data_IF_254659259932
#
_entry.id   IF_254659259932
#
_cell.length_a   1.000
_cell.length_b   1.000
_cell.length_c   1.000
_cell.angle_alpha   90.00
_cell.angle_beta   90.00
_cell.angle_gamma   90.00
#
_symmetry.space_group_name_H-M   'P 1'
#
loop_
_entity.id
_entity.type
_entity.pdbx_description
1 polymer ?
#
# COMPACT_ATOMS: atom_id res chain seq x y z
N UNK A 1 32.89 -13.03 27.04
CA UNK A 1 32.21 -12.56 27.98
C UNK A 1 32.09 -11.05 28.02
N UNK A 2 30.93 -9.78 27.64
CA UNK A 2 31.74 -8.48 27.09
C UNK A 2 31.02 -7.41 27.85
N UNK A 3 31.46 -6.47 27.96
CA UNK A 3 30.65 -5.25 28.30
C UNK A 3 29.81 -4.60 27.47
N UNK A 4 28.93 -3.64 27.15
CA UNK A 4 28.65 -2.97 26.12
C UNK A 4 28.35 -1.61 26.81
N UNK A 5 29.05 -0.51 26.23
CA UNK A 5 29.14 0.44 26.84
C UNK A 5 29.05 1.46 26.16
N UNK A 6 28.03 2.56 26.09
CA UNK A 6 27.49 3.25 25.05
C UNK A 6 28.67 4.57 24.86
N UNK A 7 29.24 4.95 23.82
CA UNK A 7 30.23 5.50 23.08
C UNK A 7 30.27 7.02 23.60
N UNK A 8 28.88 7.55 24.00
CA UNK A 8 29.09 8.58 23.76
C UNK A 8 28.44 9.25 25.54
N UNK A 9 27.58 8.49 26.30
CA UNK A 9 27.14 8.99 27.56
C UNK A 9 28.05 8.25 28.38
N UNK A 10 28.87 7.28 27.95
CA UNK A 10 29.54 5.96 28.97
C UNK A 10 29.07 5.47 30.17
N UNK A 11 27.48 5.03 29.50
CA UNK A 11 27.05 3.92 30.01
C UNK A 11 26.73 2.72 29.66
N UNK A 12 27.21 1.91 31.07
CA UNK A 12 26.80 0.10 30.24
C UNK A 12 25.10 0.04 29.85
N UNK A 13 25.22 -0.92 29.17
CA UNK A 13 23.85 -1.76 29.10
C UNK A 13 23.56 -2.88 30.18
N UNK A 14 22.20 -2.62 30.32
CA UNK A 14 21.95 -3.60 32.09
C UNK A 14 20.68 -4.30 31.44
N UNK A 15 20.13 -5.12 32.38
CA UNK A 15 18.74 -5.72 32.35
C UNK A 15 18.62 -5.78 33.78
N UNK A 16 17.58 -6.01 34.26
CA UNK A 16 17.03 -6.13 35.53
C UNK A 16 15.81 -6.80 36.03
N UNK A 17 15.49 -7.22 37.24
CA UNK A 17 13.70 -7.77 37.33
C UNK A 17 12.50 -6.88 37.45
N UNK A 18 12.68 -6.16 36.33
CA UNK A 18 12.24 -4.82 36.54
C UNK A 18 11.22 -5.40 34.93
N UNK A 19 9.77 -5.20 35.01
CA UNK A 19 8.92 -5.48 33.78
C UNK A 19 9.14 -4.38 32.35
N UNK A 20 9.36 -4.42 31.44
CA UNK A 20 9.62 -3.67 30.33
C UNK A 20 8.69 -2.78 30.33
N UNK A 21 8.72 -1.43 29.45
CA UNK A 21 7.48 -0.41 29.61
C UNK A 21 5.99 -1.21 28.55
N UNK A 22 6.15 -1.76 27.51
CA UNK A 22 5.59 -2.04 26.55
C UNK A 22 5.21 -3.17 26.85
N UNK A 23 6.16 -4.26 26.99
CA UNK A 23 6.35 -5.75 27.30
C UNK A 23 6.38 -6.45 28.68
N UNK A 24 5.39 -6.10 29.15
CA UNK A 24 5.04 -6.48 30.81
C UNK A 24 5.51 -8.06 31.14
N UNK A 25 5.81 -8.84 30.16
CA UNK A 25 6.19 -10.41 30.50
C UNK A 25 7.88 -10.32 29.75
N UNK A 26 8.29 -9.27 29.72
CA UNK A 26 9.99 -9.05 29.26
C UNK A 26 10.34 -8.21 30.17
N UNK A 27 12.19 -8.50 30.74
CA UNK A 27 12.29 -7.52 31.16
C UNK A 27 13.41 -6.04 30.67
N UNK A 28 12.99 -5.27 31.17
CA UNK A 28 13.30 -3.90 31.10
C UNK A 28 15.07 -4.19 30.48
N UNK A 29 15.58 -3.27 29.26
CA UNK A 29 16.69 -3.12 29.26
C UNK A 29 17.22 -1.84 29.02
N UNK A 30 18.13 -1.38 29.77
CA UNK A 30 18.32 0.25 30.60
C UNK A 30 19.66 0.33 30.10
N UNK A 31 20.17 1.62 29.91
CA UNK A 31 21.74 2.20 30.75
C UNK A 31 22.28 2.66 32.14
N UNK A 32 22.64 1.50 32.41
CA UNK A 32 23.21 1.82 34.31
C UNK A 32 23.62 3.07 34.57
N UNK A 33 23.04 3.46 36.05
CA UNK A 33 23.92 4.86 36.25
C UNK A 33 23.93 4.94 37.65
N UNK A 34 24.68 5.01 38.18
CA UNK A 34 25.18 4.83 39.64
C UNK A 34 24.68 5.87 40.46
N UNK A 35 23.43 5.88 41.12
CA UNK A 35 22.49 6.35 41.56
C UNK A 35 22.64 6.35 43.31
N UNK A 36 23.66 5.92 43.25
CA UNK A 36 23.92 5.17 45.09
C UNK A 36 22.68 4.41 45.48
N UNK A 37 22.20 3.52 44.37
CA UNK A 37 21.05 2.82 44.40
C UNK A 37 21.84 1.26 44.90
N UNK A 38 21.59 0.72 46.20
CA UNK A 38 21.70 -0.63 46.87
C UNK A 38 21.69 -1.92 45.88
N UNK A 39 22.09 -1.75 44.51
CA UNK A 39 21.89 -2.49 43.65
C UNK A 39 23.16 -2.48 42.41
N UNK A 40 23.66 -3.72 42.56
CA UNK A 40 25.04 -3.67 42.28
C UNK A 40 24.63 -3.94 40.56
N UNK A 41 25.78 -3.15 39.82
CA UNK A 41 25.40 -3.03 37.93
C UNK A 41 25.74 -4.73 37.60
N UNK A 42 24.79 -4.95 36.48
CA UNK A 42 24.57 -6.45 36.30
C UNK A 42 25.00 -5.88 34.64
N UNK A 43 26.52 -5.91 34.55
CA UNK A 43 27.06 -5.17 32.77
C UNK A 43 27.05 -5.93 32.03
N UNK A 44 27.44 -7.32 32.46
CA UNK A 44 27.99 -8.62 31.83
C UNK A 44 26.70 -9.68 30.63
N UNK A 45 27.83 -9.28 29.66
CA UNK A 45 26.86 -9.74 28.74
C UNK A 45 28.12 -11.04 27.81
N UNK A 46 27.17 -12.46 27.90
CA UNK A 46 27.68 -13.38 27.21
C UNK A 46 26.95 -13.30 25.72
N UNK A 47 28.32 -13.39 24.48
CA UNK A 47 28.16 -13.18 23.34
C UNK A 47 28.15 -14.32 22.49
N UNK A 48 27.31 -14.98 22.31
CA UNK A 48 27.16 -16.42 21.45
C UNK A 48 26.61 -15.59 19.58
N UNK A 49 28.14 -16.32 19.35
CA UNK A 49 28.03 -16.35 17.41
C UNK A 49 26.80 -17.13 17.28
N UNK A 50 25.49 -17.21 16.23
CA UNK A 50 24.62 -17.88 16.06
C UNK A 50 25.19 -18.71 14.66
N UNK A 51 25.75 -18.11 13.82
CA UNK A 51 25.93 -18.54 12.56
C UNK A 51 27.72 -19.06 12.75
N UNK A 52 27.76 -20.21 13.18
CA UNK A 52 29.21 -20.78 13.46
C UNK A 52 29.17 -21.99 12.13
N UNK A 53 29.79 -21.52 11.04
CA UNK A 53 30.52 -22.25 9.92
C UNK A 53 31.80 -22.62 11.12
N UNK A 54 32.58 -23.59 10.36
CA UNK A 54 33.34 -24.58 10.69
C UNK A 54 34.70 -23.86 11.17
N UNK A 55 34.78 -22.31 11.50
CA UNK A 55 36.44 -21.86 11.28
C UNK A 55 36.25 -20.16 11.53
N UNK A 56 35.27 -20.05 12.38
CA UNK A 56 35.00 -18.33 12.93
C UNK A 56 34.85 -18.71 14.56
N UNK A 57 35.61 -18.39 15.50
CA UNK A 57 35.75 -17.88 16.40
C UNK A 57 35.89 -16.28 16.62
N UNK A 58 36.42 -16.01 15.60
CA UNK A 58 36.14 -13.95 15.19
C UNK A 58 35.01 -13.75 14.80
N UNK A 59 34.63 -12.74 15.43
CA UNK A 59 33.25 -11.71 15.76
C UNK A 59 33.92 -10.97 14.09
N UNK A 60 33.18 -10.98 12.92
CA UNK A 60 33.01 -9.65 11.59
C UNK A 60 32.17 -8.96 12.09
N UNK A 61 32.73 -7.97 11.06
CA UNK A 61 31.15 -6.57 11.10
C UNK A 61 30.21 -7.58 9.83
N UNK A 62 29.03 -7.02 9.89
CA UNK A 62 28.42 -8.05 8.83
C UNK A 62 27.70 -8.81 8.54
N UNK A 63 28.86 -9.82 9.08
CA UNK A 63 28.95 -11.34 8.43
C UNK A 63 27.76 -12.24 9.86
N UNK A 64 28.96 -11.83 11.42
CA UNK A 64 28.49 -12.69 12.03
C UNK A 64 27.27 -12.17 12.66
N UNK A 65 26.58 -13.14 12.66
CA UNK A 65 25.25 -12.90 13.11
C UNK A 65 25.32 -13.69 14.85
N UNK A 66 25.23 -12.38 16.13
CA UNK A 66 25.43 -12.61 17.76
C UNK A 66 24.17 -12.62 18.14
N UNK A 67 24.29 -13.30 19.26
CA UNK A 67 23.37 -12.88 20.38
C UNK A 67 24.32 -12.86 21.69
N UNK A 68 23.51 -11.89 22.41
CA UNK A 68 23.90 -11.14 23.68
C UNK A 68 22.83 -12.20 24.99
N UNK A 69 23.33 -12.63 25.92
CA UNK A 69 22.91 -12.96 26.61
C UNK A 69 23.12 -12.57 27.72
N UNK A 70 22.26 -12.35 29.04
CA UNK A 70 22.83 -11.45 29.99
C UNK A 70 23.25 -12.55 31.17
N UNK A 71 24.35 -12.23 31.69
CA UNK A 71 24.83 -13.19 32.55
C UNK A 71 23.79 -13.38 33.88
N UNK A 72 23.46 -12.49 34.83
CA UNK A 72 23.05 -13.20 35.86
C UNK A 72 21.59 -13.24 35.44
N UNK A 73 20.77 -12.81 34.23
CA UNK A 73 19.61 -13.00 34.24
C UNK A 73 18.91 -14.14 33.53
N UNK A 74 20.12 -14.38 32.53
CA UNK A 74 19.94 -15.51 31.30
C UNK A 74 19.05 -15.07 30.37
N UNK A 75 18.40 -13.59 30.49
CA UNK A 75 17.62 -12.64 29.43
C UNK A 75 18.64 -12.51 28.30
N UNK A 76 17.87 -12.92 26.97
CA UNK A 76 18.65 -12.59 25.84
C UNK A 76 17.97 -11.45 25.19
N UNK A 77 18.92 -10.48 24.82
CA UNK A 77 19.12 -8.94 24.24
C UNK A 77 18.03 -8.94 22.49
N UNK A 78 16.61 -8.79 22.58
CA UNK A 78 15.47 -8.99 21.65
C UNK A 78 15.20 -7.37 21.72
N UNK A 79 14.53 -7.32 20.34
CA UNK A 79 13.42 -6.38 19.86
C UNK A 79 12.42 -6.92 19.92
N UNK A 80 11.14 -5.79 20.85
CA UNK A 80 9.51 -6.16 21.42
C UNK A 80 8.83 -6.33 19.67
N UNK A 81 9.42 -5.14 18.98
CA UNK A 81 8.59 -4.58 17.50
C UNK A 81 7.99 -3.79 17.94
N UNK A 82 7.63 -3.61 18.98
CA UNK A 82 6.52 -1.94 19.35
C UNK A 82 7.45 -0.82 19.05
N UNK A 83 6.69 -0.11 18.78
CA UNK A 83 6.82 1.49 18.99
C UNK A 83 6.53 2.00 20.34
N UNK A 84 7.72 2.70 20.92
CA UNK A 84 7.74 3.65 22.34
C UNK A 84 6.78 4.77 21.56
N UNK A 85 5.85 5.03 23.20
CA UNK A 85 5.03 6.19 22.70
C UNK A 85 6.43 7.74 22.47
N UNK A 86 5.41 8.67 22.70
CA UNK A 86 6.31 9.84 22.52
C UNK A 86 7.19 10.47 22.98
N UNK A 87 7.00 9.86 24.58
CA UNK A 87 8.59 9.72 25.57
C UNK A 87 10.01 9.17 24.78
N UNK A 88 9.76 8.33 24.19
CA UNK A 88 10.64 7.01 23.42
C UNK A 88 10.97 7.78 22.36
N UNK A 89 10.53 8.79 21.59
CA UNK A 89 10.58 9.27 20.03
C UNK A 89 10.12 8.06 19.27
N UNK A 90 9.00 7.37 19.51
CA UNK A 90 8.61 6.24 19.17
C UNK A 90 9.83 5.74 18.05
N UNK A 91 10.82 5.41 18.83
CA UNK A 91 11.52 4.14 18.84
C UNK A 91 11.48 3.09 18.82
N UNK A 92 12.02 1.56 18.45
CA UNK A 92 11.49 0.32 18.95
C UNK A 92 11.94 0.18 20.42
N UNK A 93 11.12 -0.52 20.99
CA UNK A 93 11.08 -1.50 22.25
C UNK A 93 12.30 -2.24 22.29
N UNK A 94 13.63 -1.98 23.43
CA UNK A 94 14.48 -3.07 23.63
C UNK A 94 14.04 -3.71 24.62
N UNK A 95 14.12 -5.46 24.88
CA UNK A 95 13.86 -5.93 26.08
C UNK A 95 14.81 -7.34 26.10
N UNK A 96 14.48 -7.49 27.16
CA UNK A 96 15.14 -9.06 27.96
C UNK A 96 14.01 -9.96 28.14
N UNK A 97 14.40 -11.17 26.94
CA UNK A 97 13.68 -12.16 27.31
C UNK A 97 14.07 -13.75 27.31
N UNK A 98 13.29 -14.32 28.25
CA UNK A 98 14.40 -15.91 28.55
C UNK A 98 14.51 -16.29 27.09
N UNK A 99 15.60 -16.89 26.98
CA UNK A 99 15.63 -17.96 26.05
C UNK A 99 14.51 -18.86 25.52
N UNK A 100 13.34 -18.71 25.03
CA UNK A 100 12.49 -19.79 24.57
C UNK A 100 13.71 -20.60 23.21
N UNK A 101 12.90 -22.20 22.66
CA UNK A 101 13.33 -23.01 22.13
C UNK A 101 12.89 -23.11 20.51
N UNK A 102 12.90 -21.69 20.23
CA UNK A 102 12.17 -21.10 18.79
C UNK A 102 13.47 -20.35 18.72
N UNK A 103 13.52 -20.41 17.14
CA UNK A 103 14.55 -19.49 16.61
C UNK A 103 13.86 -17.99 16.10
N UNK A 104 13.65 -17.28 16.91
CA UNK A 104 13.32 -15.60 16.83
C UNK A 104 14.25 -15.05 15.92
N UNK A 105 14.17 -14.51 14.37
CA UNK A 105 15.19 -13.41 13.98
C UNK A 105 15.39 -11.76 15.10
N UNK A 106 14.38 -11.17 15.68
CA UNK A 106 14.52 -10.69 16.48
C UNK A 106 15.36 -10.32 18.05
N UNK A 107 16.09 -11.53 18.04
CA UNK A 107 17.36 -11.99 19.26
C UNK A 107 18.54 -11.58 18.41
N UNK A 108 18.65 -12.07 17.39
CA UNK A 108 20.23 -12.04 16.33
C UNK A 108 20.48 -10.06 16.25
N UNK A 109 21.45 -10.29 16.52
CA UNK A 109 21.91 -8.87 16.35
C UNK A 109 23.55 -9.27 15.61
N UNK A 110 23.69 -7.92 14.77
CA UNK A 110 24.64 -7.88 13.88
C UNK A 110 25.31 -6.72 14.43
N UNK A 111 27.16 -6.72 13.86
CA UNK A 111 27.80 -5.48 14.19
C UNK A 111 28.00 -4.24 12.35
N UNK A 112 27.09 -3.37 12.18
CA UNK A 112 26.65 -2.71 11.12
C UNK A 112 28.65 -2.35 10.77
N UNK A 113 29.24 -1.46 12.06
CA UNK A 113 30.13 -0.71 11.45
C UNK A 113 31.19 -0.98 13.22
N UNK A 114 32.47 -1.24 12.56
CA UNK A 114 33.55 -0.95 13.51
C UNK A 114 34.61 -0.23 13.55
N UNK A 115 34.90 0.68 14.39
CA UNK A 115 35.61 1.68 14.87
C UNK A 115 36.63 1.52 15.70
N UNK A 116 37.91 1.48 15.32
CA UNK A 116 38.79 1.67 16.50
C UNK A 116 38.81 2.98 17.34
N UNK A 117 38.29 3.60 18.27
CA UNK A 117 38.20 4.75 18.86
C UNK A 117 39.78 4.69 19.91
N UNK A 118 39.98 5.85 19.19
CA UNK A 118 41.67 6.61 20.07
C UNK A 118 41.09 7.44 21.24
N UNK A 119 40.13 8.07 20.75
CA UNK A 119 40.05 9.52 21.70
C UNK A 119 39.10 9.17 23.15
N UNK A 120 39.82 9.67 24.00
CA UNK A 120 39.11 10.08 25.44
C UNK A 120 38.10 11.20 25.62
N UNK A 121 37.85 11.86 24.75
CA UNK A 121 37.11 13.03 25.01
C UNK A 121 35.73 12.87 24.04
N UNK A 122 34.88 13.54 25.00
CA UNK A 122 33.51 13.53 24.10
C UNK A 122 33.32 13.86 22.89
N UNK A 123 33.48 15.32 22.96
CA UNK A 123 34.24 16.01 21.88
C UNK A 123 34.83 15.52 20.53
N UNK A 124 35.91 14.59 21.02
CA UNK A 124 36.73 13.88 19.69
C UNK A 124 35.84 12.59 19.11
N UNK A 125 35.00 11.93 20.14
CA UNK A 125 34.57 10.67 19.59
C UNK A 125 33.42 11.37 19.23
N UNK A 126 32.49 12.30 19.42
CA UNK A 126 31.62 12.88 18.13
C UNK A 126 32.26 13.43 16.98
N UNK A 127 33.47 13.74 16.93
CA UNK A 127 33.91 14.05 15.54
C UNK A 127 34.25 12.88 14.93
N UNK A 128 34.69 11.78 15.16
CA UNK A 128 34.83 10.37 14.87
C UNK A 128 33.62 9.69 14.30
N UNK A 129 32.69 9.94 15.00
CA UNK A 129 31.87 9.26 14.62
C UNK A 129 30.86 9.46 13.32
N UNK A 130 31.03 11.49 13.36
CA UNK A 130 30.68 11.92 11.94
C UNK A 130 32.06 11.76 10.66
N UNK A 131 33.28 11.02 11.14
CA UNK A 131 33.67 10.94 10.16
C UNK A 131 33.61 9.48 8.87
N UNK A 132 33.60 9.51 7.96
CA UNK A 132 33.02 8.06 7.07
C UNK A 132 33.73 6.71 7.44
N UNK A 133 33.11 5.92 8.27
CA UNK A 133 33.38 4.75 8.25
C UNK A 133 34.25 3.46 7.36
N UNK A 134 35.43 3.31 7.21
CA UNK A 134 36.02 2.53 6.20
C UNK A 134 35.30 1.19 6.35
N UNK A 135 34.37 1.40 5.29
CA UNK A 135 33.73 -0.32 5.40
C UNK A 135 34.35 -1.19 4.26
N UNK A 136 34.96 -2.13 4.86
CA UNK A 136 35.88 -2.94 3.33
C UNK A 136 34.90 -3.98 3.32
N UNK A 137 33.55 -4.36 3.62
CA UNK A 137 32.37 -5.20 3.21
C UNK A 137 32.24 -4.89 1.74
N UNK A 138 32.43 -5.21 0.71
CA UNK A 138 32.09 -5.55 -0.61
C UNK A 138 31.32 -7.24 -0.74
N UNK A 139 30.27 -6.73 -0.15
CA UNK A 139 29.37 -7.89 -0.23
C UNK A 139 28.58 -7.80 -1.76
N UNK A 140 29.16 -8.22 -3.23
CA UNK A 140 28.75 -8.44 -4.37
C UNK A 140 27.60 -9.59 -4.00
N UNK A 141 26.62 -8.51 -3.68
CA UNK A 141 25.25 -8.97 -3.47
C UNK A 141 24.57 -9.62 -5.16
N UNK A 142 24.19 -10.45 -5.43
CA UNK A 142 23.94 -10.94 -7.13
C UNK A 142 22.49 -10.40 -6.91
N UNK A 143 22.61 -9.78 -8.09
CA UNK A 143 21.12 -9.29 -8.56
C UNK A 143 20.15 -9.52 -8.30
N UNK A 144 19.75 -11.44 -8.67
CA UNK A 144 18.55 -11.66 -8.24
C UNK A 144 18.43 -11.64 -6.16
N UNK A 145 19.18 -12.12 -5.55
CA UNK A 145 19.36 -11.70 -4.48
C UNK A 145 18.54 -10.78 -3.91
N UNK A 146 19.09 -9.26 -4.25
CA UNK A 146 18.61 -7.99 -4.33
C UNK A 146 17.57 -8.04 -4.51
N UNK A 147 16.99 -8.58 -5.97
CA UNK A 147 15.54 -8.88 -6.65
C UNK A 147 14.90 -9.76 -5.36
N UNK A 148 15.06 -10.39 -5.35
CA UNK A 148 13.83 -11.55 -4.42
C UNK A 148 13.78 -11.15 -3.01
N UNK A 149 15.14 -9.75 -1.94
CA UNK A 149 14.41 -8.98 -1.04
C UNK A 149 13.76 -8.20 -1.26
N UNK A 150 13.94 -6.97 -2.53
CA UNK A 150 13.52 -5.84 -2.35
C UNK A 150 11.56 -6.69 -2.89
N UNK A 151 11.27 -7.83 -3.93
CA UNK A 151 10.20 -7.96 -4.04
C UNK A 151 9.28 -9.09 -2.72
N UNK A 152 10.30 -9.53 -1.80
CA UNK A 152 9.58 -9.66 -0.48
C UNK A 152 9.10 -8.68 0.09
N UNK A 153 10.17 -7.63 0.31
CA UNK A 153 9.80 -6.41 1.40
C UNK A 153 8.34 -5.78 0.49
N UNK A 154 7.97 -5.70 -0.73
CA UNK A 154 7.25 -4.68 -1.52
C UNK A 154 6.24 -5.82 -1.25
N UNK A 155 5.85 -7.01 -0.99
CA UNK A 155 4.75 -8.01 -0.61
C UNK A 155 4.80 -7.68 1.14
N UNK A 156 5.24 -7.89 1.91
CA UNK A 156 5.68 -7.70 3.05
C UNK A 156 5.16 -6.73 4.01
N UNK A 157 5.63 -5.49 2.87
CA UNK A 157 4.97 -4.00 3.74
C UNK A 157 3.51 -3.46 3.80
N UNK A 158 3.42 -4.18 5.05
CA UNK A 158 2.03 -3.12 5.86
C UNK A 158 1.75 -2.03 5.54
N UNK A 159 1.25 -1.36 4.95
CA UNK A 159 1.18 -0.01 4.96
C UNK A 159 0.36 0.70 6.25
N UNK A 160 1.07 1.38 7.29
CA UNK A 160 0.10 1.76 8.64
C UNK A 160 -0.78 2.37 7.61
N UNK A 161 -2.33 1.89 8.09
CA UNK A 161 -3.59 1.86 8.23
C UNK A 161 -4.13 3.39 8.65
N UNK A 162 -3.32 4.57 8.12
CA UNK A 162 -4.34 5.79 8.22
C UNK A 162 -5.22 6.29 7.52
N UNK A 163 -6.20 5.98 7.59
CA UNK A 163 -7.57 5.98 6.94
C UNK A 163 -7.52 7.63 6.22
N UNK A 164 -7.16 7.49 4.70
CA UNK A 164 -7.08 9.18 3.76
C UNK A 164 -8.42 9.59 3.92
N UNK A 165 -8.43 10.95 3.89
CA UNK A 165 -9.96 11.42 3.66
C UNK A 165 -10.81 10.96 2.16
N UNK A 166 -9.59 10.95 1.13
CA UNK A 166 -10.41 10.68 -0.15
C UNK A 166 -10.37 8.98 -0.07
N UNK A 167 -10.28 8.10 0.89
CA UNK A 167 -10.07 6.78 0.27
C UNK A 167 -11.43 6.32 0.41
N UNK A 168 -12.00 5.75 -0.56
CA UNK A 168 -12.77 5.05 -1.41
C UNK A 168 -13.23 3.59 -1.31
N UNK A 169 -14.56 2.85 -0.92
CA UNK A 169 -14.86 1.34 -1.13
C UNK A 169 -15.00 1.17 -2.67
N UNK A 170 -14.68 -0.08 -3.08
CA UNK A 170 -14.84 -0.79 -4.46
C UNK A 170 -16.31 -0.72 -4.77
N UNK A 171 -17.29 -0.64 -4.09
CA UNK A 171 -19.14 -0.58 -4.53
C UNK A 171 -19.17 0.95 -4.80
N UNK A 172 -18.37 1.70 -4.58
CA UNK A 172 -18.60 3.20 -4.57
C UNK A 172 -17.79 3.78 -5.95
N UNK A 173 -17.12 2.77 -6.44
CA UNK A 173 -16.52 2.96 -7.79
C UNK A 173 -17.49 3.28 -8.92
N UNK A 174 -18.60 2.07 -9.18
CA UNK A 174 -19.38 1.43 -9.47
C UNK A 174 -20.30 2.46 -9.88
N UNK A 175 -20.86 3.58 -8.78
CA UNK A 175 -21.89 4.24 -8.76
C UNK A 175 -20.79 5.46 -8.65
N UNK A 176 -19.75 5.86 -8.26
CA UNK A 176 -19.19 6.87 -8.88
C UNK A 176 -19.34 8.21 -8.44
N UNK A 177 -19.66 7.50 -6.72
CA UNK A 177 -20.01 8.36 -5.27
C UNK A 177 -18.35 9.23 -4.92
N UNK A 178 -17.70 8.61 -5.31
CA UNK A 178 -16.18 9.23 -4.20
C UNK A 178 -15.82 10.34 -5.57
N UNK A 179 -14.90 11.23 -5.49
CA UNK A 179 -14.26 12.25 -6.31
C UNK A 179 -13.03 12.42 -5.32
N UNK A 180 -11.75 12.29 -6.55
CA UNK A 180 -10.64 12.76 -5.46
C UNK A 180 -10.30 14.18 -5.73
N UNK A 181 -9.81 15.36 -5.01
CA UNK A 181 -9.45 16.42 -5.11
C UNK A 181 -7.79 16.42 -4.88
N UNK A 182 -7.11 16.48 -6.10
CA UNK A 182 -5.82 16.87 -6.93
C UNK A 182 -5.09 18.23 -6.22
N UNK A 183 -5.85 19.09 -6.60
CA UNK A 183 -4.88 20.37 -6.29
C UNK A 183 -6.23 21.44 -6.08
N UNK A 184 -6.04 22.59 -5.19
CA UNK A 184 -6.52 23.55 -5.30
C UNK A 184 -5.45 24.89 -5.45
N UNK A 185 -6.30 25.52 -6.31
CA UNK A 185 -4.97 27.09 -6.26
C UNK A 185 -4.96 27.63 -4.90
N UNK A 186 -3.53 28.32 -4.32
CA UNK A 186 -3.64 28.94 -3.03
C UNK A 186 -4.52 30.25 -2.79
N UNK A 187 -4.77 30.99 -3.87
CA UNK A 187 -5.42 32.09 -3.97
C UNK A 187 -6.51 32.42 -4.74
N UNK A 188 -6.81 31.49 -5.51
CA UNK A 188 -7.82 31.27 -6.73
C UNK A 188 -8.98 30.42 -6.45
N UNK A 189 -10.20 30.13 -6.96
CA UNK A 189 -10.73 28.80 -6.51
C UNK A 189 -10.68 27.78 -7.93
N UNK A 190 -9.82 27.71 -8.43
CA UNK A 190 -9.15 26.78 -9.82
C UNK A 190 -8.79 25.55 -8.62
N UNK A 191 -9.46 24.15 -9.57
CA UNK A 191 -9.12 23.26 -8.54
C UNK A 191 -9.00 21.80 -9.63
N UNK A 192 -8.23 20.98 -9.31
CA UNK A 192 -8.47 19.62 -10.22
C UNK A 192 -9.05 18.77 -9.21
N UNK A 193 -9.50 17.73 -10.09
CA UNK A 193 -10.51 16.71 -9.24
C UNK A 193 -10.27 15.40 -10.12
N UNK A 194 -9.97 14.00 -10.04
CA UNK A 194 -10.48 12.91 -10.48
C UNK A 194 -11.47 12.97 -10.48
N UNK A 195 -12.19 12.89 -11.14
CA UNK A 195 -14.14 13.02 -11.73
C UNK A 195 -14.35 12.47 -12.90
N UNK A 196 -14.96 10.80 -12.74
CA UNK A 196 -15.69 10.34 -13.95
C UNK A 196 -16.53 11.17 -14.86
N UNK A 197 -16.72 11.08 -16.06
CA UNK A 197 -18.20 11.58 -16.75
C UNK A 197 -18.99 10.39 -16.33
N UNK A 198 -20.13 10.67 -15.87
CA UNK A 198 -21.36 10.02 -15.30
C UNK A 198 -21.67 9.38 -16.32
N UNK A 199 -22.03 9.68 -17.33
CA UNK A 199 -22.86 9.19 -18.93
C UNK A 199 -22.02 8.03 -19.06
N UNK A 200 -20.76 8.15 -19.17
CA UNK A 200 -19.28 7.21 -19.71
C UNK A 200 -19.73 5.97 -18.71
N UNK A 201 -19.61 6.69 -17.76
CA UNK A 201 -19.53 5.42 -16.05
C UNK A 201 -20.91 4.86 -16.28
N UNK A 202 -22.04 5.06 -16.15
CA UNK A 202 -23.42 4.64 -16.04
C UNK A 202 -23.40 4.01 -17.22
N UNK A 203 -22.98 3.90 -18.73
CA UNK A 203 -22.85 3.43 -19.54
C UNK A 203 -22.65 2.26 -19.63
N UNK A 204 -21.34 2.14 -19.72
CA UNK A 204 -20.27 1.21 -19.26
C UNK A 204 -21.06 -0.07 -18.34
N UNK A 205 -21.02 0.50 -17.07
CA UNK A 205 -21.79 -0.12 -16.09
C UNK A 205 -23.19 -1.33 -16.76
N UNK A 206 -23.47 -0.55 -17.13
CA UNK A 206 -25.22 -1.03 -17.70
C UNK A 206 -24.65 -1.59 -18.96
N UNK A 207 -24.03 -1.25 -19.73
CA UNK A 207 -22.84 -2.23 -21.44
C UNK A 207 -22.83 -3.73 -20.37
N UNK A 208 -22.32 -3.87 -19.34
CA UNK A 208 -22.33 -4.93 -18.42
C UNK A 208 -22.99 -5.79 -18.19
N UNK A 209 -23.94 -5.03 -17.44
CA UNK A 209 -25.22 -6.05 -17.11
C UNK A 209 -26.14 -6.53 -18.18
N UNK A 210 -26.22 -5.45 -19.53
CA UNK A 210 -27.07 -5.67 -20.36
C UNK A 210 -25.75 -7.27 -21.36
N UNK A 211 -24.89 -6.84 -21.87
CA UNK A 211 -24.08 -8.49 -21.95
C UNK A 211 -23.77 -9.61 -21.06
N UNK A 212 -24.33 -9.49 -19.62
CA UNK A 212 -24.54 -10.93 -18.87
C UNK A 212 -25.91 -11.19 -18.85
N UNK A 213 -27.03 -10.30 -19.10
CA UNK A 213 -28.04 -10.55 -19.11
C UNK A 213 -28.17 -11.46 -20.43
N UNK A 214 -27.83 -10.70 -21.58
CA UNK A 214 -27.84 -11.68 -22.72
C UNK A 214 -27.22 -12.78 -23.08
N UNK A 215 -25.99 -13.05 -22.82
CA UNK A 215 -25.54 -14.10 -22.64
C UNK A 215 -26.12 -15.19 -21.53
N UNK A 216 -26.30 -14.47 -20.74
CA UNK A 216 -27.51 -15.74 -19.88
C UNK A 216 -28.65 -16.17 -20.65
N UNK A 217 -29.15 -15.27 -21.47
CA UNK A 217 -30.33 -15.52 -22.07
C UNK A 217 -30.28 -16.46 -23.49
N UNK A 218 -29.35 -15.99 -24.06
CA UNK A 218 -28.66 -16.94 -25.48
C UNK A 218 -28.03 -18.42 -24.39
N UNK A 219 -27.39 -18.48 -23.45
CA UNK A 219 -26.74 -20.00 -22.81
C UNK A 219 -27.76 -20.48 -22.68
N UNK A 220 -29.00 -20.27 -22.28
CA UNK A 220 -30.23 -21.21 -21.66
C UNK A 220 -31.26 -21.34 -22.97
N UNK A 221 -31.45 -21.00 -23.68
CA UNK A 221 -31.73 -21.04 -24.96
C UNK A 221 -30.81 -21.66 -25.98
N UNK A 222 -30.14 -21.88 -25.69
CA UNK A 222 -28.73 -22.92 -26.23
C UNK A 222 -28.90 -24.35 -25.92
N UNK A 223 -29.29 -23.83 -24.27
CA UNK A 223 -29.24 -25.54 -23.56
C UNK A 223 -30.51 -26.04 -24.24
N UNK A 224 -31.75 -25.26 -24.48
CA UNK A 224 -32.72 -25.94 -25.48
C UNK A 224 -32.94 -25.83 -26.67
N UNK A 225 -31.82 -25.90 -27.16
CA UNK A 225 -31.69 -26.81 -28.32
C UNK A 225 -31.89 -25.43 -29.80
N UNK A 226 -32.57 -23.89 -29.17
CA UNK A 226 -32.58 -22.87 -29.87
C UNK A 226 -31.33 -21.86 -30.02
N UNK A 227 -30.82 -21.89 -31.47
CA UNK A 227 -30.21 -20.78 -31.69
C UNK A 227 -30.03 -20.16 -32.56
N UNK A 228 -30.14 -18.89 -31.70
CA UNK A 228 -30.75 -17.22 -31.65
C UNK A 228 -29.42 -16.88 -32.71
N UNK A 229 -28.07 -17.06 -32.74
CA UNK A 229 -27.20 -16.29 -33.16
C UNK A 229 -26.38 -17.13 -34.14
N UNK A 230 -25.91 -16.86 -35.20
CA UNK A 230 -24.92 -17.83 -36.46
C UNK A 230 -23.75 -18.25 -35.32
N UNK A 231 -23.38 -19.50 -35.65
CA UNK A 231 -21.69 -19.48 -35.10
C UNK A 231 -20.78 -18.96 -34.95
N UNK A 232 -20.61 -18.40 -35.69
CA UNK A 232 -19.50 -17.41 -36.04
C UNK A 232 -19.53 -15.76 -34.94
N UNK A 233 -20.95 -15.97 -34.78
CA UNK A 233 -21.60 -14.54 -34.31
C UNK A 233 -21.52 -15.00 -32.69
N UNK A 234 -21.49 -15.97 -32.26
CA UNK A 234 -21.98 -16.61 -30.74
C UNK A 234 -20.22 -16.94 -30.67
N UNK A 235 -19.25 -17.10 -31.08
CA UNK A 235 -18.02 -17.32 -30.59
C UNK A 235 -17.54 -15.66 -30.52
N UNK A 236 -17.64 -14.51 -31.83
CA UNK A 236 -17.48 -13.44 -31.22
C UNK A 236 -17.77 -12.95 -30.18
N UNK A 237 -19.03 -12.80 -29.85
CA UNK A 237 -19.86 -12.55 -28.56
C UNK A 237 -18.80 -13.25 -26.99
N UNK A 238 -19.06 -14.88 -27.10
CA UNK A 238 -17.84 -14.93 -26.31
C UNK A 238 -16.71 -14.96 -25.98
N UNK A 239 -15.76 -14.54 -26.99
CA UNK A 239 -14.39 -13.51 -26.89
C UNK A 239 -14.65 -12.30 -26.78
N UNK A 240 -15.69 -11.58 -26.80
CA UNK A 240 -15.31 -9.92 -26.73
C UNK A 240 -15.75 -10.40 -25.50
N UNK A 241 -16.95 -10.61 -24.78
CA UNK A 241 -17.20 -11.13 -23.38
C UNK A 241 -15.69 -11.59 -22.01
N UNK A 242 -15.42 -12.75 -22.81
CA UNK A 242 -14.36 -13.36 -21.82
C UNK A 242 -12.76 -12.06 -21.92
N UNK A 243 -12.58 -11.54 -23.01
CA UNK A 243 -11.69 -10.29 -22.49
C UNK A 243 -12.34 -9.19 -22.09
N UNK A 244 -13.41 -8.61 -22.42
CA UNK A 244 -13.74 -7.56 -21.20
C UNK A 244 -14.56 -7.73 -20.58
N UNK A 245 -15.70 -8.55 -20.15
CA UNK A 245 -16.29 -8.84 -18.42
C UNK A 245 -14.98 -9.39 -17.64
N UNK A 246 -14.53 -10.40 -18.57
CA UNK A 246 -13.07 -11.31 -17.56
C UNK A 246 -12.32 -10.39 -17.70
N UNK A 247 -11.76 -9.50 -18.46
CA UNK A 247 -10.93 -8.58 -18.12
C UNK A 247 -10.70 -7.12 -16.28
N UNK A 248 -12.41 -7.30 -16.65
CA UNK A 248 -12.91 -6.02 -15.44
C UNK A 248 -12.90 -6.64 -14.31
N UNK A 249 -13.42 -8.17 -14.19
CA UNK A 249 -13.25 -8.77 -13.45
C UNK A 249 -11.84 -9.27 -12.57
N UNK A 250 -10.75 -9.52 -13.18
CA UNK A 250 -9.53 -9.51 -12.93
C UNK A 250 -8.96 -8.19 -12.18
N UNK A 251 -9.37 -7.08 -12.87
CA UNK A 251 -9.16 -5.60 -12.37
C UNK A 251 -10.25 -5.25 -11.35
N UNK A 252 -11.14 -5.88 -10.96
CA UNK A 252 -11.92 -4.96 -10.07
C UNK A 252 -12.27 -5.83 -9.01
N UNK A 253 -12.09 -7.50 -8.91
CA UNK A 253 -12.73 -8.12 -7.88
C UNK A 253 -11.47 -8.60 -6.92
N UNK A 254 -10.01 -8.52 -7.24
CA UNK A 254 -9.01 -8.57 -6.32
C UNK A 254 -8.96 -7.53 -5.11
N UNK A 255 -9.63 -6.46 -5.63
CA UNK A 255 -9.86 -5.05 -4.90
C UNK A 255 -10.51 -5.43 -3.43
N UNK A 256 -11.57 -6.22 -3.62
CA UNK A 256 -12.47 -6.50 -2.48
C UNK A 256 -11.58 -7.63 -1.37
N UNK A 257 -10.72 -8.10 -1.42
CA UNK A 257 -9.65 -9.00 -0.74
C UNK A 257 -8.61 -8.15 -0.10
N UNK A 258 -8.51 -6.84 -0.30
CA UNK A 258 -7.51 -6.14 0.05
C UNK A 258 -7.52 -5.19 1.52
N UNK A 259 -7.17 -5.48 2.34
CA UNK A 259 -6.91 -4.93 3.54
C UNK A 259 -6.01 -3.05 3.55
N UNK A 260 -6.51 -2.58 1.93
CA UNK A 260 -5.35 -1.80 1.76
C UNK A 260 -6.09 0.01 2.10
N UNK A 261 -5.68 0.94 2.01
CA UNK A 261 -6.67 2.65 1.64
C UNK A 261 -6.53 2.09 -0.06
N UNK A 262 -7.64 1.84 -0.37
CA UNK A 262 -8.46 2.13 -1.81
C UNK A 262 -8.56 3.68 -2.00
N UNK A 263 -8.84 3.73 -3.42
CA UNK A 263 -8.79 5.11 -4.36
C UNK A 263 -9.36 4.75 -5.74
N UNK A 264 -9.99 5.85 -6.32
CA UNK A 264 -11.18 5.93 -7.58
C UNK A 264 -9.74 5.30 -8.77
N UNK A 265 -8.86 5.72 -8.52
CA UNK A 265 -8.06 5.26 -9.68
C UNK A 265 -7.93 3.80 -9.96
N UNK A 266 -7.91 3.01 -8.74
CA UNK A 266 -7.52 2.17 -9.16
C UNK A 266 -8.75 1.40 -10.17
N UNK A 267 -9.99 1.52 -9.86
CA UNK A 267 -10.85 1.40 -10.70
C UNK A 267 -10.74 1.54 -11.84
N UNK A 268 -9.78 2.05 -12.70
CA UNK A 268 -9.69 2.98 -14.03
C UNK A 268 -9.42 1.78 -14.89
N UNK A 269 -8.43 1.47 -14.74
CA UNK A 269 -8.18 0.04 -15.49
C UNK A 269 -9.72 -0.85 -15.88
N UNK A 270 -10.66 -1.26 -14.37
CA UNK A 270 -11.67 -2.02 -15.01
C UNK A 270 -12.33 -1.59 -15.94
N UNK A 271 -12.78 -0.07 -15.31
CA UNK A 271 -13.54 0.84 -16.50
C UNK A 271 -13.08 0.67 -18.01
N UNK A 272 -11.80 0.62 -18.21
CA UNK A 272 -11.62 0.16 -19.64
C UNK A 272 -11.87 -0.15 -20.27
N UNK A 273 -12.44 -1.84 -19.63
CA UNK A 273 -12.55 -2.64 -20.16
C UNK A 273 -14.59 -3.09 -20.64
N UNK A 274 -15.01 -2.29 -19.45
CA UNK A 274 -16.45 -1.69 -19.52
C UNK A 274 -16.46 -0.53 -20.87
N UNK A 275 -15.70 0.22 -21.02
CA UNK A 275 -15.68 0.98 -22.03
C UNK A 275 -15.58 0.49 -23.74
N UNK A 276 -14.69 -0.77 -23.43
CA UNK A 276 -14.25 -1.79 -24.84
C UNK A 276 -15.31 -2.62 -25.34
N UNK A 277 -16.43 -2.94 -23.62
CA UNK A 277 -17.66 -3.12 -23.84
C UNK A 277 -18.73 -2.71 -24.61
N UNK A 278 -18.80 -1.72 -24.10
CA UNK A 278 -19.69 -1.14 -24.78
C UNK A 278 -20.10 -0.69 -26.30
N UNK A 279 -19.47 -0.69 -27.09
CA UNK A 279 -19.73 -0.91 -28.45
C UNK A 279 -19.43 -2.24 -29.38
N UNK A 280 -19.22 -3.33 -28.37
CA UNK A 280 -19.67 -4.47 -28.76
C UNK A 280 -21.04 -5.00 -28.66
N UNK A 281 -22.08 -4.10 -27.47
CA UNK A 281 -22.88 -4.21 -26.81
C UNK A 281 -23.91 -3.77 -27.85
N UNK A 282 -23.96 -2.37 -28.36
CA UNK A 282 -24.24 -1.84 -28.86
C UNK A 282 -24.51 -2.28 -30.54
N UNK A 283 -23.39 -2.41 -30.94
CA UNK A 283 -23.34 -3.14 -32.12
C UNK A 283 -24.54 -4.47 -32.08
N UNK A 284 -24.19 -5.58 -31.28
CA UNK A 284 -25.22 -6.34 -31.12
C UNK A 284 -26.51 -5.94 -30.84
N UNK A 285 -27.18 -5.17 -30.53
CA UNK A 285 -28.40 -4.54 -30.25
C UNK A 285 -28.77 -4.31 -31.81
N UNK A 286 -28.24 -3.24 -32.31
CA UNK A 286 -28.12 -3.01 -33.66
C UNK A 286 -28.55 -4.25 -34.31
N UNK A 287 -27.53 -5.14 -34.75
CA UNK A 287 -27.62 -5.80 -35.23
C UNK A 287 -28.89 -7.21 -35.27
N UNK A 288 -28.53 -7.45 -34.15
CA UNK A 288 -29.79 -9.06 -33.70
C UNK A 288 -31.24 -8.39 -33.08
N UNK A 289 -31.20 -7.73 -32.45
CA UNK A 289 -32.13 -6.84 -31.37
C UNK A 289 -33.15 -6.04 -32.30
N UNK A 290 -32.49 -5.19 -33.19
CA UNK A 290 -33.33 -4.16 -34.36
C UNK A 290 -33.51 -5.03 -35.23
N UNK A 291 -35.13 -6.00 -35.93
CA UNK A 291 -35.34 -6.21 -36.45
C UNK A 291 -35.99 -4.93 -37.78
N UNK A 292 -36.22 -3.76 -37.90
CA UNK A 292 -36.65 -3.40 -38.73
C UNK A 292 -36.10 -2.44 -38.92
N UNK A 293 -36.00 -1.38 -40.31
CA UNK A 293 -35.03 0.02 -40.36
C UNK A 293 -35.20 0.76 -39.69
N UNK A 294 -37.21 0.97 -39.51
CA UNK A 294 -36.94 1.82 -38.20
C UNK A 294 -36.46 2.24 -36.75
N UNK A 295 -36.62 0.57 -36.58
CA UNK A 295 -35.76 0.35 -35.13
C UNK A 295 -34.76 1.08 -35.30
N UNK A 296 -33.57 0.19 -36.11
CA UNK A 296 -32.08 0.76 -36.67
C UNK A 296 -32.13 1.78 -36.62
N UNK A 297 -32.75 2.54 -37.50
CA UNK A 297 -32.61 4.57 -37.91
C UNK A 297 -32.97 5.14 -36.23
N UNK A 298 -33.84 4.13 -35.33
CA UNK A 298 -34.32 5.20 -34.12
C UNK A 298 -32.71 4.98 -33.21
N UNK A 299 -32.40 3.61 -32.80
CA UNK A 299 -31.06 3.28 -32.63
C UNK A 299 -30.20 3.77 -32.64
N UNK A 300 -29.52 3.90 -33.50
CA UNK A 300 -28.48 4.70 -34.13
C UNK A 300 -28.86 6.26 -33.62
N UNK A 301 -29.80 6.95 -33.73
CA UNK A 301 -30.30 8.21 -33.81
C UNK A 301 -30.05 8.25 -31.89
N UNK A 302 -30.88 7.77 -31.34
CA UNK A 302 -30.49 7.65 -29.51
C UNK A 302 -28.75 7.24 -29.23
N UNK A 303 -27.91 6.47 -29.97
CA UNK A 303 -26.49 6.35 -29.89
C UNK A 303 -25.80 7.57 -30.11
N UNK A 304 -26.12 8.88 -31.36
CA UNK A 304 -25.47 9.45 -31.55
C UNK A 304 -25.79 10.47 -30.70
N UNK A 305 -27.09 10.64 -29.94
CA UNK A 305 -27.52 11.32 -28.98
C UNK A 305 -26.90 11.32 -27.55
N UNK A 306 -27.10 10.25 -27.44
CA UNK A 306 -25.82 9.58 -25.90
C UNK A 306 -24.31 10.40 -26.14
N UNK A 307 -24.02 9.97 -27.35
CA UNK A 307 -22.59 10.53 -27.56
C UNK A 307 -22.45 12.12 -27.51
N UNK A 308 -23.44 12.65 -27.56
CA UNK A 308 -23.58 14.07 -27.78
C UNK A 308 -23.79 14.52 -26.18
N UNK A 309 -24.81 13.44 -25.79
CA UNK A 309 -24.62 13.85 -23.76
C UNK A 309 -23.26 13.52 -23.55
N UNK A 310 -22.11 12.46 -23.69
CA UNK A 310 -21.55 12.53 -22.81
C UNK A 310 -20.35 13.62 -23.22
N UNK A 311 -20.19 14.02 -24.65
CA UNK A 311 -19.43 15.03 -25.25
C UNK A 311 -19.92 16.44 -23.97
N UNK A 312 -21.18 16.69 -23.94
CA UNK A 312 -22.22 17.76 -23.22
C UNK A 312 -21.13 18.06 -21.39
N UNK A 313 -21.25 16.74 -21.27
CA UNK A 313 -21.17 16.53 -19.74
C UNK A 313 -19.58 16.79 -20.06
N UNK A 314 -18.57 16.08 -20.47
CA UNK A 314 -17.20 16.32 -20.60
C UNK A 314 -16.59 17.90 -20.82
N UNK A 315 -17.20 18.74 -21.82
CA UNK A 315 -17.23 20.00 -21.69
C UNK A 315 -17.63 20.62 -20.21
N UNK A 316 -18.60 20.54 -19.46
CA UNK A 316 -19.22 20.93 -18.62
C UNK A 316 -18.02 20.65 -17.40
N UNK A 317 -17.86 19.58 -16.98
CA UNK A 317 -16.47 18.99 -16.27
C UNK A 317 -15.57 19.34 -16.45
N UNK A 318 -15.10 20.19 -17.81
CA UNK A 318 -13.59 20.39 -18.65
C UNK A 318 -12.70 21.39 -17.33
N UNK A 319 -13.33 22.48 -16.43
CA UNK A 319 -12.60 22.85 -15.44
C UNK A 319 -12.41 22.38 -14.44
N UNK A 320 -12.59 21.33 -13.77
CA UNK A 320 -12.29 21.02 -12.91
C UNK A 320 -11.06 19.67 -13.38
N UNK A 321 -11.29 19.41 -14.50
CA UNK A 321 -10.16 18.09 -15.33
C UNK A 321 -8.88 19.12 -15.78
N UNK A 322 -9.07 20.23 -16.24
CA UNK A 322 -7.46 21.50 -16.48
C UNK A 322 -7.57 21.90 -15.18
N UNK A 323 -8.16 22.45 -14.56
CA UNK A 323 -7.79 23.76 -13.32
C UNK A 323 -7.46 25.02 -14.52
N UNK A 324 -8.15 25.69 -15.35
CA UNK A 324 -7.73 26.32 -16.40
C UNK A 324 -8.85 27.72 -16.05
N UNK A 325 -9.88 27.67 -15.23
CA UNK A 325 -10.68 28.85 -15.08
C UNK A 325 -11.19 28.37 -13.63
N UNK A 326 -10.69 29.55 -12.93
CA UNK A 326 -11.71 29.90 -11.23
C UNK A 326 -13.19 30.44 -11.53
N UNK A 327 -13.66 28.98 -10.85
CA UNK A 327 -15.30 29.40 -10.97
C UNK A 327 -15.49 30.19 -9.58
N UNK A 328 -17.12 30.60 -10.17
CA UNK A 328 -17.72 31.27 -8.63
C UNK A 328 -17.96 30.02 -7.91
N UNK A 329 -18.25 30.14 -6.53
CA UNK A 329 -18.92 29.41 -5.46
C UNK A 329 -20.75 28.72 -5.85
N UNK A 330 -20.93 29.84 -6.53
CA UNK A 330 -22.50 28.98 -7.41
C UNK A 330 -22.11 28.00 -8.58
N UNK A 331 -21.27 28.54 -9.58
CA UNK A 331 -20.81 26.94 -10.50
C UNK A 331 -20.50 26.18 -9.89
N UNK A 332 -19.58 26.05 -8.64
CA UNK A 332 -19.10 25.24 -8.32
C UNK A 332 -20.23 24.33 -7.66
N UNK A 333 -21.01 24.89 -6.85
CA UNK A 333 -22.49 24.05 -6.91
C UNK A 333 -23.04 23.38 -7.60
N UNK A 334 -23.10 24.02 -8.65
CA UNK A 334 -23.97 23.45 -9.78
C UNK A 334 -23.55 22.57 -10.67
N UNK A 335 -21.84 22.31 -10.52
CA UNK A 335 -21.27 21.24 -11.07
C UNK A 335 -21.19 20.11 -9.99
N UNK A 336 -21.77 20.13 -8.76
CA UNK A 336 -22.21 19.03 -7.43
C UNK A 336 -23.54 18.14 -7.92
N UNK A 337 -23.02 17.33 -9.10
CA UNK A 337 -24.18 16.82 -9.27
C UNK A 337 -24.75 15.65 -8.51
N UNK A 338 -23.86 15.29 -7.72
CA UNK A 338 -24.36 14.40 -6.76
C UNK A 338 -23.56 14.98 -5.49
N UNK A 339 -24.10 14.69 -4.13
CA UNK A 339 -24.58 15.20 -2.60
C UNK A 339 -22.51 14.35 -2.64
N UNK A 340 -22.23 13.36 -2.72
CA UNK A 340 -21.43 12.31 -1.94
C UNK A 340 -19.95 13.17 -2.99
N UNK A 341 -20.18 14.05 -3.95
CA UNK A 341 -18.66 14.66 -4.55
C UNK A 341 -18.48 15.69 -3.94
N UNK A 342 -17.06 15.81 -3.24
CA UNK A 342 -16.62 16.50 -2.08
C UNK A 342 -15.75 17.42 -3.52
N UNK A 343 -16.62 18.51 -4.07
CA UNK A 343 -16.40 19.41 -4.13
C UNK A 343 -15.78 21.04 -3.64
N UNK A 344 -14.36 21.25 -3.38
CA UNK A 344 -14.09 21.97 -2.16
C UNK A 344 -14.72 23.39 -2.61
N UNK A 345 -15.51 24.17 -2.04
CA UNK A 345 -15.90 25.36 -1.98
C UNK A 345 -15.70 26.01 -1.09
N UNK A 346 -14.78 27.50 -0.98
CA UNK A 346 -14.18 28.12 -0.08
C UNK A 346 -15.67 29.09 0.63
N UNK A 347 -15.71 29.38 1.72
CA UNK A 347 -16.75 29.66 2.37
C UNK A 347 -15.73 30.89 2.67
N UNK A 348 -16.71 32.34 2.37
CA UNK A 348 -16.10 33.57 2.73
C UNK A 348 -15.47 33.86 4.10
#
# INVERSE_FOLDING_TARGET
>A
MVQLVHGMTTRSLNTHDVAAPLSPHSQEVSCYIDYNISMPAQNLWRLEIVNRGSDTDVWKTILSEVRFVHVNTSAVLKLSGAHLPDWGYRQLEIVGEKLSRGYHGSTVWNVEEHRYGASQEQRERERELHSPAQVDVSRNLSFMARFSELQWRMLALRSDDSEHKYSSSPLEWVTLDTNIAYWLHPRTSAQIHLLGNIVIWVSGSLALAIYALLSLWYLLRRRRNVHDLPQDAWLRWVLAGALCAGGWAVNYLPFFLMEKTLFLYHYLPALTFQILLLPVVLQHISDHLCRSQLQRSIFSALVVAWYSSACHVSNTLRPLTYGDKSLSPHELKALRWKDSWDILIRKH
#
